data_IF_801821686766
#
_entry.id   IF_801821686766
#
_cell.length_a   1.000
_cell.length_b   1.000
_cell.length_c   1.000
_cell.angle_alpha   90.00
_cell.angle_beta   90.00
_cell.angle_gamma   90.00
#
_symmetry.space_group_name_H-M   'P 1'
#
loop_
_entity.id
_entity.type
_entity.pdbx_description
1 polymer ?
#
# COMPACT_ATOMS: atom_id res chain seq x y z
N UNK A 1 25.70 7.53 37.53
CA UNK A 1 24.79 7.02 36.00
C UNK A 1 25.62 5.93 35.77
N UNK A 2 24.09 4.77 35.59
CA UNK A 2 24.96 3.35 35.28
C UNK A 2 24.55 3.30 33.95
N UNK A 3 25.43 3.85 33.09
CA UNK A 3 24.80 3.60 31.01
C UNK A 3 24.73 1.80 30.91
N UNK A 4 23.42 1.80 30.94
CA UNK A 4 23.14 0.48 30.32
C UNK A 4 23.36 0.18 28.75
N UNK A 5 24.24 -0.15 28.46
CA UNK A 5 24.89 -0.47 26.77
C UNK A 5 23.96 -1.82 26.34
N UNK A 6 22.55 -1.61 25.74
CA UNK A 6 22.20 -3.18 25.59
C UNK A 6 23.03 -3.07 24.53
N UNK A 7 23.88 -4.06 23.98
CA UNK A 7 24.46 -4.99 23.12
C UNK A 7 23.37 -5.60 22.67
N UNK A 8 23.40 -4.91 21.30
CA UNK A 8 22.02 -5.65 20.46
C UNK A 8 22.71 -6.81 19.28
N UNK A 9 22.61 -8.02 19.92
CA UNK A 9 22.84 -9.04 19.13
C UNK A 9 22.27 -8.75 17.56
N UNK A 10 23.19 -9.43 16.90
CA UNK A 10 23.32 -9.34 15.02
C UNK A 10 21.95 -10.54 15.21
N UNK A 11 20.85 -10.00 14.97
CA UNK A 11 19.77 -11.03 14.89
C UNK A 11 19.89 -11.33 12.96
N UNK A 12 20.17 -12.48 13.12
CA UNK A 12 20.16 -13.35 11.39
C UNK A 12 18.59 -12.93 10.90
N UNK A 13 18.80 -12.32 9.87
CA UNK A 13 17.05 -12.16 9.24
C UNK A 13 16.66 -13.46 8.82
N UNK A 14 15.24 -13.67 9.75
CA UNK A 14 14.49 -14.65 9.13
C UNK A 14 14.94 -14.83 7.43
N UNK A 15 14.51 -15.84 6.80
CA UNK A 15 14.70 -16.13 5.65
C UNK A 15 13.44 -16.04 4.91
N UNK A 16 13.08 -15.51 3.67
CA UNK A 16 12.26 -14.81 3.08
C UNK A 16 11.12 -15.44 2.76
N UNK A 17 10.32 -15.72 3.38
CA UNK A 17 8.81 -16.92 2.99
C UNK A 17 7.86 -16.28 2.06
N UNK A 18 7.34 -17.19 1.51
CA UNK A 18 6.23 -16.92 0.04
C UNK A 18 5.19 -17.00 1.10
N UNK A 19 3.91 -15.79 0.65
CA UNK A 19 2.31 -15.82 0.67
C UNK A 19 1.90 -17.10 0.75
N UNK A 20 1.60 -17.46 1.74
CA UNK A 20 0.50 -19.13 0.92
C UNK A 20 -0.78 -19.01 0.94
N UNK A 21 -1.79 -19.97 1.02
CA UNK A 21 -2.84 -20.02 0.67
C UNK A 21 -3.77 -19.18 2.03
N UNK A 22 -4.16 -19.85 2.90
CA UNK A 22 -4.29 -19.15 4.17
C UNK A 22 -3.91 -17.65 4.47
N UNK A 23 -3.37 -16.81 4.05
CA UNK A 23 -3.06 -15.15 3.72
C UNK A 23 -4.37 -15.10 3.85
N UNK A 24 -5.50 -15.16 3.02
CA UNK A 24 -6.82 -14.38 2.93
C UNK A 24 -7.92 -15.05 4.36
N UNK A 25 -7.13 -16.20 5.12
CA UNK A 25 -8.07 -16.43 5.88
C UNK A 25 -7.66 -15.97 7.31
N UNK A 26 -6.31 -15.65 7.36
CA UNK A 26 -6.20 -14.99 8.00
C UNK A 26 -6.49 -13.16 8.15
N UNK A 27 -6.23 -12.34 7.16
CA UNK A 27 -5.87 -11.13 6.91
C UNK A 27 -7.73 -10.18 6.68
N UNK A 28 -8.12 -11.59 5.73
CA UNK A 28 -9.64 -11.32 5.33
C UNK A 28 -10.22 -11.86 5.29
N UNK A 29 -10.65 -12.39 6.48
CA UNK A 29 -11.30 -13.93 6.84
C UNK A 29 -13.21 -13.98 6.07
N UNK A 30 -13.36 -12.60 6.00
CA UNK A 30 -15.32 -12.48 5.58
C UNK A 30 -15.16 -12.76 4.03
N UNK A 31 -14.17 -12.54 3.65
CA UNK A 31 -14.20 -13.10 2.02
C UNK A 31 -13.85 -14.26 1.73
N UNK A 32 -13.16 -15.31 2.73
CA UNK A 32 -12.90 -16.24 2.57
C UNK A 32 -14.34 -17.30 3.21
N UNK A 33 -15.91 -16.46 3.66
CA UNK A 33 -16.94 -16.75 4.38
C UNK A 33 -16.50 -17.17 6.13
N UNK A 34 -15.87 -16.58 6.48
CA UNK A 34 -16.01 -16.79 7.79
C UNK A 34 -15.92 -15.19 8.43
N UNK A 35 -17.04 -15.25 9.19
CA UNK A 35 -17.49 -14.10 9.71
C UNK A 35 -17.45 -14.08 11.11
N UNK A 36 -16.05 -13.13 11.55
CA UNK A 36 -15.62 -13.69 13.21
C UNK A 36 -16.05 -12.16 13.31
N UNK A 37 -15.80 -11.07 12.49
CA UNK A 37 -15.72 -9.67 13.32
C UNK A 37 -16.99 -9.13 12.64
N UNK A 38 -17.83 -8.00 13.43
CA UNK A 38 -18.68 -7.20 13.17
C UNK A 38 -18.53 -6.48 11.43
N UNK A 39 -17.70 -5.83 11.62
CA UNK A 39 -17.45 -4.61 11.02
C UNK A 39 -15.55 -5.45 10.61
N UNK A 40 -15.52 -5.75 9.38
CA UNK A 40 -14.41 -6.09 8.61
C UNK A 40 -13.16 -5.24 8.88
N UNK A 41 -11.72 -5.04 9.68
CA UNK A 41 -10.57 -4.17 9.91
C UNK A 41 -10.38 -3.76 8.36
N UNK A 42 -10.24 -2.26 8.23
CA UNK A 42 -9.67 -2.02 6.77
C UNK A 42 -10.69 -1.94 5.86
N UNK A 43 -12.17 -2.22 5.97
CA UNK A 43 -12.93 -1.88 5.30
C UNK A 43 -13.20 -0.68 4.65
N UNK A 44 -13.31 0.08 5.98
CA UNK A 44 -13.85 1.08 5.35
C UNK A 44 -12.72 2.46 6.23
N UNK A 45 -11.62 3.36 4.98
CA UNK A 45 -10.67 3.92 5.39
C UNK A 45 -11.23 5.23 6.27
N UNK A 46 -12.32 5.43 5.74
CA UNK A 46 -12.50 6.87 6.55
C UNK A 46 -14.23 6.80 7.06
N UNK A 47 -14.50 7.05 8.58
CA UNK A 47 -15.69 7.03 9.04
C UNK A 47 -16.23 8.63 8.46
N UNK A 48 -17.68 8.15 8.19
CA UNK A 48 -18.16 9.67 7.86
C UNK A 48 -17.87 10.35 6.71
N UNK A 49 -17.87 9.59 5.82
CA UNK A 49 -17.70 10.55 4.47
C UNK A 49 -18.90 10.80 4.16
N UNK A 50 -18.53 12.50 3.41
CA UNK A 50 -19.87 12.76 2.92
C UNK A 50 -19.94 12.35 1.57
N UNK A 51 -21.17 11.87 0.96
CA UNK A 51 -21.24 10.97 -0.18
C UNK A 51 -20.55 11.93 -1.66
N UNK A 52 -20.54 13.38 -1.17
CA UNK A 52 -20.13 13.81 -2.42
C UNK A 52 -18.48 13.82 -2.39
N UNK A 53 -17.95 13.44 -1.51
CA UNK A 53 -16.53 13.03 -1.30
C UNK A 53 -15.35 12.01 -1.81
N UNK A 54 -16.54 10.62 -1.31
CA UNK A 54 -16.42 9.74 -1.94
C UNK A 54 -16.16 9.53 -3.29
N UNK A 55 -14.60 9.12 -4.00
CA UNK A 55 -14.20 8.43 -5.05
C UNK A 55 -14.18 6.71 -5.04
N UNK A 56 -14.44 6.12 -6.08
CA UNK A 56 -14.00 4.40 -6.26
C UNK A 56 -13.13 4.50 -7.07
N UNK A 57 -12.11 3.92 -6.59
CA UNK A 57 -10.71 3.56 -7.21
C UNK A 57 -11.02 1.95 -7.68
N UNK A 58 -11.02 1.62 -8.73
CA UNK A 58 -10.87 0.66 -9.73
C UNK A 58 -9.74 0.52 -10.37
N UNK A 59 -9.04 -1.26 -10.55
CA UNK A 59 -7.72 -1.56 -11.15
C UNK A 59 -7.33 -3.04 -10.64
N UNK A 60 -6.55 -3.15 -11.69
CA UNK A 60 -6.01 -4.86 -11.64
C UNK A 60 -4.54 -4.96 -11.34
N UNK A 61 -4.11 -6.09 -11.13
CA UNK A 61 -2.51 -6.11 -10.88
C UNK A 61 -2.21 -7.03 -11.83
N UNK A 62 -1.13 -6.95 -12.09
CA UNK A 62 -0.70 -8.11 -13.32
C UNK A 62 0.48 -8.18 -12.54
N UNK A 63 0.92 -9.43 -13.27
CA UNK A 63 1.93 -9.98 -12.99
C UNK A 63 2.89 -9.78 -14.59
N UNK A 64 4.48 -10.32 -14.29
CA UNK A 64 5.42 -10.21 -15.45
C UNK A 64 4.98 -10.48 -16.62
N UNK A 65 3.81 -11.29 -16.79
CA UNK A 65 3.00 -12.15 -18.24
C UNK A 65 2.25 -11.71 -18.59
N UNK A 66 2.04 -10.16 -18.07
CA UNK A 66 0.50 -9.51 -18.02
C UNK A 66 -0.71 -10.39 -17.88
N UNK A 67 -0.66 -11.34 -16.60
CA UNK A 67 -1.89 -11.99 -16.31
C UNK A 67 -1.96 -11.57 -14.85
N UNK A 68 -3.48 -11.37 -15.26
CA UNK A 68 -4.35 -10.40 -13.53
C UNK A 68 -3.92 -11.46 -12.89
N UNK A 69 -3.51 -10.94 -11.24
CA UNK A 69 -3.39 -11.51 -10.33
C UNK A 69 -4.93 -11.68 -9.54
N UNK A 70 -5.33 -12.55 -9.38
CA UNK A 70 -6.38 -12.97 -8.56
C UNK A 70 -6.48 -12.82 -7.13
N UNK A 71 -4.97 -13.22 -6.60
CA UNK A 71 -5.36 -13.37 -4.85
C UNK A 71 -4.29 -12.96 -4.21
N UNK A 72 -4.68 -11.01 -4.72
CA UNK A 72 -3.88 -10.23 -3.94
C UNK A 72 -4.24 -10.26 -2.88
N UNK A 73 -3.75 -9.44 -2.00
CA UNK A 73 -4.13 -8.60 -0.91
C UNK A 73 -3.45 -7.45 -0.96
N UNK A 74 -4.33 -6.44 -0.68
CA UNK A 74 -3.92 -4.81 -0.75
C UNK A 74 -3.81 -4.00 0.40
N UNK A 75 -3.32 -3.58 0.65
CA UNK A 75 -3.42 -2.45 1.85
C UNK A 75 -2.76 -0.77 1.54
N UNK A 76 -3.59 -0.12 1.41
CA UNK A 76 -3.89 1.21 1.48
C UNK A 76 -3.71 1.99 2.35
N UNK A 77 -2.78 3.05 2.47
CA UNK A 77 -2.32 4.26 3.65
C UNK A 77 -2.09 5.73 2.94
N UNK A 78 -3.16 6.24 3.04
CA UNK A 78 -3.43 7.75 2.80
C UNK A 78 -3.66 8.65 4.08
N UNK A 79 -3.76 9.90 3.49
CA UNK A 79 -3.40 11.06 4.51
C UNK A 79 -5.55 11.47 4.09
N UNK A 80 -5.95 12.47 4.92
CA UNK A 80 -7.59 12.98 4.83
C UNK A 80 -7.32 14.09 3.33
N UNK A 81 -8.38 14.71 3.19
CA UNK A 81 -7.87 15.68 2.18
C UNK A 81 -6.95 17.03 2.51
N UNK A 82 -6.80 17.21 3.51
CA UNK A 82 -6.35 18.36 3.89
C UNK A 82 -4.64 17.59 4.21
N UNK A 83 -4.06 16.40 3.81
CA UNK A 83 -2.92 15.93 3.66
C UNK A 83 -2.42 15.70 5.28
N UNK A 84 -3.55 15.00 6.09
CA UNK A 84 -3.31 15.11 7.03
C UNK A 84 -3.64 13.55 7.90
N UNK A 85 -2.48 12.68 8.78
CA UNK A 85 -3.05 11.67 8.81
C UNK A 85 -3.40 11.45 10.32
N UNK A 86 -4.66 11.31 10.82
CA UNK A 86 -5.66 11.75 12.00
C UNK A 86 -6.06 10.33 12.34
N UNK A 87 -6.06 9.77 13.80
CA UNK A 87 -6.66 9.26 14.30
C UNK A 87 -6.50 7.24 13.81
N UNK A 88 -5.74 6.69 13.09
CA UNK A 88 -5.65 5.23 12.28
C UNK A 88 -6.64 5.35 11.16
N UNK A 89 -7.67 6.61 10.99
CA UNK A 89 -7.83 6.76 9.81
C UNK A 89 -7.27 6.43 8.52
N UNK A 90 -7.41 6.50 7.12
CA UNK A 90 -6.86 6.04 6.08
C UNK A 90 -5.78 5.24 5.49
N UNK A 91 -6.25 3.99 6.55
CA UNK A 91 -6.12 2.72 6.17
C UNK A 91 -6.88 1.51 5.76
N UNK A 92 -6.60 1.05 4.83
CA UNK A 92 -7.85 0.05 4.34
C UNK A 92 -7.16 -1.23 4.27
N UNK A 93 -7.45 -1.98 3.78
CA UNK A 93 -7.33 -3.47 3.42
C UNK A 93 -8.41 -4.54 2.64
N UNK A 94 -7.88 -4.12 1.15
CA UNK A 94 -8.73 -5.29 0.11
C UNK A 94 -8.05 -6.39 -0.85
N UNK A 95 -9.17 -7.05 -0.98
CA UNK A 95 -8.48 -7.97 -2.11
C UNK A 95 -8.83 -7.88 -3.41
N UNK A 96 -8.36 -8.57 -4.49
CA UNK A 96 -8.59 -8.62 -5.66
C UNK A 96 -9.68 -10.06 -5.95
N UNK A 97 -10.70 -9.68 -6.50
CA UNK A 97 -11.71 -10.62 -7.30
C UNK A 97 -11.27 -12.06 -7.37
N UNK A 98 -11.35 -13.20 -7.13
CA UNK A 98 -10.72 -14.28 -7.15
C UNK A 98 -11.24 -14.58 -8.81
N UNK A 99 -11.89 -14.04 -9.34
CA UNK A 99 -12.16 -15.06 -11.03
C UNK A 99 -11.56 -13.52 -11.83
N UNK A 100 -12.13 -12.61 -11.60
CA UNK A 100 -11.64 -11.15 -12.50
C UNK A 100 -9.76 -10.48 -12.28
N UNK A 101 -9.70 -10.34 -11.09
CA UNK A 101 -8.35 -9.70 -10.38
C UNK A 101 -8.82 -8.74 -10.38
N UNK A 102 -9.63 -7.91 -10.56
CA UNK A 102 -10.11 -6.57 -10.29
C UNK A 102 -10.35 -6.66 -9.00
N UNK A 103 -9.45 -4.91 -8.22
CA UNK A 103 -9.65 -4.40 -6.73
C UNK A 103 -10.90 -3.34 -7.20
N UNK A 104 -11.47 -2.82 -5.72
CA UNK A 104 -12.09 -1.70 -5.73
C UNK A 104 -11.97 -1.03 -4.24
N UNK A 105 -11.26 0.02 -4.17
CA UNK A 105 -11.10 1.14 -3.09
C UNK A 105 -11.73 2.29 -3.04
N UNK A 106 -12.71 1.82 -2.10
CA UNK A 106 -13.69 3.36 -1.88
C UNK A 106 -13.31 4.05 -0.74
N UNK A 107 -13.01 5.67 -1.22
CA UNK A 107 -11.88 6.62 -0.32
C UNK A 107 -12.23 7.95 -0.45
N UNK A 108 -11.71 8.72 -0.01
CA UNK A 108 -11.50 10.06 -0.66
C UNK A 108 -10.36 10.58 -1.55
N UNK A 109 -10.69 11.91 -2.16
CA UNK A 109 -9.00 11.63 -2.58
C UNK A 109 -8.26 12.32 -1.06
N UNK A 110 -6.92 12.31 -1.43
CA UNK A 110 -6.17 12.48 0.00
C UNK A 110 -5.64 14.31 -0.84
N UNK A 111 -5.38 15.15 0.39
CA UNK A 111 -4.75 16.01 0.17
C UNK A 111 -3.34 16.11 -0.42
N UNK A 112 -2.80 17.40 -0.94
CA UNK A 112 -1.60 17.31 -0.54
C UNK A 112 -0.60 17.00 0.86
N UNK A 113 0.25 17.13 1.17
CA UNK A 113 1.41 16.53 2.19
C UNK A 113 2.20 17.67 2.68
N UNK A 114 2.70 18.68 3.27
CA UNK A 114 3.58 19.27 3.28
C UNK A 114 4.78 18.64 4.53
N UNK A 115 5.93 18.13 4.30
CA UNK A 115 6.95 17.33 5.11
C UNK A 115 7.48 18.26 5.62
N UNK A 116 8.67 17.69 6.56
CA UNK A 116 9.23 18.15 7.69
C UNK A 116 10.07 19.63 7.24
N UNK A 117 10.48 19.37 5.78
CA UNK A 117 11.15 20.70 5.37
C UNK A 117 10.55 21.75 4.72
N UNK A 118 9.19 21.33 4.81
CA UNK A 118 8.46 22.67 3.96
C UNK A 118 8.46 22.22 2.52
N UNK A 119 8.90 20.65 2.26
CA UNK A 119 8.36 20.74 1.39
C UNK A 119 7.36 20.32 0.87
N UNK A 120 6.71 20.36 -0.23
CA UNK A 120 5.23 19.59 -0.72
C UNK A 120 4.83 18.39 -1.68
N UNK A 121 4.74 17.25 -0.73
CA UNK A 121 4.09 16.17 -1.66
C UNK A 121 2.87 16.10 -2.30
N UNK A 122 2.46 15.56 -3.68
CA UNK A 122 1.87 14.99 -4.12
C UNK A 122 0.70 14.47 -3.39
N UNK A 123 -0.40 15.15 -3.72
CA UNK A 123 -1.33 13.22 -3.10
C UNK A 123 -1.42 12.20 -3.94
N UNK A 124 -0.77 11.31 -3.02
CA UNK A 124 -0.89 10.47 -3.26
C UNK A 124 -1.56 8.64 -2.12
N UNK A 125 -1.90 8.15 -2.89
CA UNK A 125 -2.44 6.50 -1.83
C UNK A 125 -1.24 5.79 -2.01
N UNK A 126 -0.74 5.16 -0.51
CA UNK A 126 0.06 4.31 -0.57
C UNK A 126 -0.43 2.47 -0.72
N UNK A 127 -0.09 1.91 -1.73
CA UNK A 127 -0.17 0.59 -1.87
C UNK A 127 0.60 -0.17 -1.07
N UNK A 128 0.29 -1.27 -0.37
CA UNK A 128 1.17 -2.17 0.31
C UNK A 128 0.76 -3.59 -0.76
N UNK A 129 1.06 -4.58 -1.35
CA UNK A 129 0.33 -5.40 -1.89
C UNK A 129 1.04 -6.79 -2.21
N UNK A 130 0.89 -8.00 -1.29
CA UNK A 130 0.54 -9.32 -1.33
C UNK A 130 0.03 -10.35 -1.99
N UNK A 131 0.34 -11.11 -2.81
CA UNK A 131 0.32 -12.30 -3.46
C UNK A 131 0.42 -13.36 -3.27
N UNK A 132 -0.26 -14.39 -3.56
CA UNK A 132 0.65 -15.75 -3.67
C UNK A 132 2.05 -15.95 -4.73
N UNK A 133 2.95 -16.34 -4.50
CA UNK A 133 3.89 -16.69 -4.97
C UNK A 133 5.14 -15.44 -4.69
N UNK A 134 4.55 -14.41 -3.88
CA UNK A 134 5.96 -12.74 -3.64
C UNK A 134 6.51 -13.03 -2.39
N UNK A 135 7.90 -13.30 -2.65
CA UNK A 135 8.33 -13.39 -1.71
C UNK A 135 8.54 -12.35 -0.64
N UNK A 136 8.57 -10.72 -1.04
CA UNK A 136 8.10 -9.86 -0.51
C UNK A 136 7.20 -8.94 -1.50
N UNK A 137 6.81 -8.23 -0.47
CA UNK A 137 5.50 -7.26 -0.69
C UNK A 137 5.64 -5.96 -1.89
N UNK A 138 5.25 -5.53 -2.66
CA UNK A 138 5.42 -4.78 -3.76
C UNK A 138 4.73 -3.50 -3.22
N UNK A 139 5.59 -2.48 -2.80
CA UNK A 139 5.28 -1.38 -2.29
C UNK A 139 5.56 -0.19 -3.38
N UNK A 140 4.05 0.23 -3.66
CA UNK A 140 3.76 1.36 -4.81
C UNK A 140 2.94 2.44 -4.09
N UNK A 141 3.17 3.83 -4.84
CA UNK A 141 2.34 4.80 -4.91
C UNK A 141 1.50 5.02 -5.53
N UNK A 142 0.44 5.32 -5.73
CA UNK A 142 -0.53 5.73 -6.79
C UNK A 142 -1.30 6.77 -6.69
N UNK A 143 -1.25 8.29 -8.17
CA UNK A 143 -1.13 9.18 -8.00
C UNK A 143 -2.18 9.88 -8.88
N UNK A 144 -2.75 10.99 -8.58
CA UNK A 144 -4.03 11.02 -9.24
C UNK A 144 -4.07 11.80 -10.73
N UNK A 145 -2.70 12.37 -11.00
CA UNK A 145 -2.36 13.30 -11.96
C UNK A 145 -1.02 12.71 -12.16
N UNK A 146 -0.44 12.68 -13.87
CA UNK A 146 0.92 12.33 -14.31
C UNK A 146 2.09 13.72 -13.79
N UNK A 147 1.13 15.02 -13.46
CA UNK A 147 2.43 16.18 -13.02
C UNK A 147 2.52 15.99 -11.85
N UNK A 148 2.32 15.37 -11.32
CA UNK A 148 1.78 15.24 -9.47
C UNK A 148 2.84 14.33 -9.17
N UNK A 149 3.31 13.11 -9.97
CA UNK A 149 4.42 11.95 -10.28
C UNK A 149 5.51 13.03 -10.66
N UNK A 150 5.95 13.45 -11.21
CA UNK A 150 6.99 14.34 -11.87
C UNK A 150 7.32 15.57 -11.04
N UNK A 151 6.41 16.10 -9.75
CA UNK A 151 7.23 16.52 -8.99
C UNK A 151 7.47 16.41 -7.73
N UNK A 152 7.11 14.68 -7.73
CA UNK A 152 7.38 13.76 -6.23
C UNK A 152 9.02 13.83 -6.11
N UNK A 153 9.37 13.94 -4.91
CA UNK A 153 10.86 13.64 -4.82
C UNK A 153 11.24 12.51 -4.63
N UNK A 154 10.39 11.47 -4.17
CA UNK A 154 10.87 10.47 -4.15
C UNK A 154 10.55 9.59 -5.72
N UNK A 155 9.59 9.91 -6.28
CA UNK A 155 9.70 9.43 -7.44
C UNK A 155 11.18 9.85 -8.74
N UNK A 156 11.82 11.16 -8.05
CA UNK A 156 12.86 11.63 -8.84
C UNK A 156 14.22 10.63 -8.28
N UNK A 157 14.03 10.21 -7.19
CA UNK A 157 15.03 9.64 -6.45
C UNK A 157 15.22 8.35 -7.09
N UNK A 158 14.07 7.53 -7.18
CA UNK A 158 14.13 6.45 -7.52
C UNK A 158 14.01 6.31 -9.42
N UNK A 159 14.14 6.98 -10.39
CA UNK A 159 14.70 7.12 -11.42
C UNK A 159 16.11 7.12 -11.28
N UNK A 160 16.40 8.15 -10.48
CA UNK A 160 17.92 8.13 -10.66
C UNK A 160 18.47 6.67 -10.27
N UNK A 161 18.03 6.08 -9.42
CA UNK A 161 18.09 4.30 -8.97
C UNK A 161 18.23 3.96 -10.48
N UNK A 162 17.22 3.60 -11.09
CA UNK A 162 17.07 2.83 -12.00
C UNK A 162 17.94 2.96 -13.32
N UNK A 163 18.74 4.52 -13.67
CA UNK A 163 19.34 5.15 -14.69
C UNK A 163 20.46 4.47 -14.11
N UNK A 164 21.68 4.36 -12.97
CA UNK A 164 22.50 3.85 -12.52
C UNK A 164 22.47 2.15 -12.74
N UNK A 165 21.40 1.74 -12.43
CA UNK A 165 21.08 0.21 -12.65
C UNK A 165 21.38 -0.47 -14.37
N UNK A 166 21.37 0.46 -14.97
CA UNK A 166 21.02 0.14 -16.39
C UNK A 166 22.86 0.74 -17.11
N UNK A 167 23.66 0.64 -16.31
CA UNK A 167 24.74 1.51 -17.08
C UNK A 167 25.94 0.09 -16.08
N UNK A 168 25.34 -0.92 -15.28
CA UNK A 168 25.96 -1.90 -14.94
C UNK A 168 26.12 -3.33 -15.78
N UNK A 169 25.92 -2.94 -16.93
CA UNK A 169 26.15 -3.98 -17.79
C UNK A 169 27.67 -4.36 -18.49
N UNK A 170 28.47 -4.60 -17.85
CA UNK A 170 29.68 -5.63 -18.57
C UNK A 170 30.52 -6.14 -17.68
#
# INVERSE_FOLDING_TARGET
GHNFMVKIKNFIDTPSQTAGPFLHIGCTPSITGINIFKDELGSIPFKNISLNEEINIKGKIYDRNNDPIIDAMIETWQCDENGKYFNYQGFSRIVTDFKTGEYQLKTIRPGNQINEDGTISPSYILFWIVARGMNRPLITRMYFDENEIKSDVMFKNCLLYTSDAADEKY
#
